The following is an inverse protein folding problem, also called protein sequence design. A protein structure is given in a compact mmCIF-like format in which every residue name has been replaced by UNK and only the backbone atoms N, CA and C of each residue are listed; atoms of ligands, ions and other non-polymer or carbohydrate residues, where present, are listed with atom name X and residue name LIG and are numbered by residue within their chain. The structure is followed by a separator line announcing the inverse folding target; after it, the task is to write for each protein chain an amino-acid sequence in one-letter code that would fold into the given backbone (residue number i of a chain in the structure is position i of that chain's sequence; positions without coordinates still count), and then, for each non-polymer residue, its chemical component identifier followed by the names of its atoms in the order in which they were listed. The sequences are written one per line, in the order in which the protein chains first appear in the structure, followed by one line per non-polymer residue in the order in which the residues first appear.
data_IF_877990274252
#
_entry.id   IF_877990274252
#
_cell.length_a   1.000
_cell.length_b   1.000
_cell.length_c   1.000
_cell.angle_alpha   90.00
_cell.angle_beta   90.00
_cell.angle_gamma   90.00
#
_symmetry.space_group_name_H-M   'P 1'
#
loop_
_entity.id
_entity.type
_entity.pdbx_description
1 polymer ?
#
# COMPACT_ATOMS: atom_id res chain seq x y z
N UNK A 1 14.16 -14.63 -18.79
CA UNK A 1 12.62 -14.05 -19.14
C UNK A 1 12.04 -14.40 -17.35
N UNK A 2 12.79 -14.92 -16.49
CA UNK A 2 11.65 -15.25 -14.81
C UNK A 2 11.35 -14.03 -14.54
N UNK A 3 12.65 -13.02 -14.13
CA UNK A 3 12.53 -12.36 -13.14
C UNK A 3 11.27 -10.81 -13.32
N UNK A 4 11.16 -10.85 -15.24
CA UNK A 4 9.86 -9.86 -15.36
C UNK A 4 8.68 -9.88 -14.62
N UNK A 5 8.40 -11.59 -14.76
CA UNK A 5 7.44 -12.44 -14.34
C UNK A 5 6.74 -12.11 -12.89
N UNK A 6 7.95 -12.05 -12.35
CA UNK A 6 8.26 -12.11 -10.52
C UNK A 6 7.52 -10.63 -10.35
N UNK A 7 7.90 -10.15 -10.93
CA UNK A 7 7.39 -7.78 -10.64
C UNK A 7 6.06 -7.93 -11.23
N UNK A 8 5.78 -8.52 -12.19
CA UNK A 8 4.09 -8.15 -12.46
C UNK A 8 3.78 -9.02 -11.00
N UNK A 9 3.35 -10.02 -10.51
CA UNK A 9 3.07 -10.92 -9.86
C UNK A 9 2.97 -10.09 -8.68
N UNK A 10 4.21 -9.51 -8.26
CA UNK A 10 4.06 -8.77 -7.17
C UNK A 10 3.44 -7.25 -6.73
N UNK A 11 3.37 -6.76 -7.94
CA UNK A 11 2.38 -5.34 -8.49
C UNK A 11 1.01 -6.12 -8.49
N UNK A 12 0.63 -7.01 -8.90
CA UNK A 12 -0.73 -7.28 -8.79
C UNK A 12 -1.31 -8.02 -7.36
N UNK A 13 -0.64 -8.31 -6.78
CA UNK A 13 -0.18 -8.31 -5.05
C UNK A 13 -0.29 -7.47 -4.54
N UNK A 14 -0.23 -6.47 -4.67
CA UNK A 14 -0.30 -5.27 -4.06
C UNK A 14 -1.14 -4.39 -4.37
N UNK A 15 -1.92 -4.82 -5.99
CA UNK A 15 -2.91 -4.11 -5.94
C UNK A 15 -4.49 -4.49 -5.26
N UNK A 16 -4.14 -6.27 -4.97
CA UNK A 16 -5.22 -6.94 -4.56
C UNK A 16 -5.37 -6.67 -3.27
N UNK A 17 -4.57 -6.46 -2.63
CA UNK A 17 -3.80 -6.08 -0.76
C UNK A 17 -4.52 -4.76 -1.21
N UNK A 18 -3.91 -3.79 -1.82
CA UNK A 18 -4.29 -2.44 -1.68
C UNK A 18 -6.02 -2.11 -1.76
N UNK A 19 -6.98 -2.97 -1.89
CA UNK A 19 -8.26 -2.90 -3.07
C UNK A 19 -8.85 -3.65 -1.28
N UNK A 20 -8.19 -4.58 -1.18
CA UNK A 20 -9.10 -5.43 0.64
C UNK A 20 -8.41 -4.34 1.65
N UNK A 21 -7.73 -3.71 1.49
CA UNK A 21 -7.57 -2.73 2.57
C UNK A 21 -8.49 -1.70 2.50
N UNK A 22 -8.61 -1.22 1.69
CA UNK A 22 -9.77 0.01 1.20
C UNK A 22 -10.82 -0.57 2.15
N UNK A 23 -11.31 -1.75 1.61
CA UNK A 23 -12.57 -2.03 2.54
C UNK A 23 -12.63 -2.27 4.09
N UNK A 24 -11.21 -3.28 4.30
CA UNK A 24 -10.93 -3.33 5.45
C UNK A 24 -10.51 -2.08 6.62
N UNK A 25 -10.68 -1.03 5.90
CA UNK A 25 -10.44 0.49 7.04
C UNK A 25 -11.73 0.83 7.14
N UNK A 26 -12.95 -0.17 7.14
CA UNK A 26 -14.17 1.11 6.64
C UNK A 26 -14.80 0.17 8.27
N UNK A 27 -14.21 -0.87 8.11
CA UNK A 27 -14.81 -1.73 9.32
C UNK A 27 -13.80 -2.41 10.22
N UNK A 28 -12.51 -2.03 10.07
CA UNK A 28 -11.21 -2.73 11.57
C UNK A 28 -11.78 -1.39 12.25
N UNK A 29 -11.70 -1.71 13.81
CA UNK A 29 -11.24 -0.84 14.70
C UNK A 29 -9.59 -0.53 15.01
N UNK A 30 -8.70 -1.70 13.92
CA UNK A 30 -7.65 -1.67 14.54
C UNK A 30 -6.32 -1.13 13.53
N UNK A 31 -6.61 0.64 13.41
CA UNK A 31 -6.04 1.95 12.76
C UNK A 31 -4.75 1.49 12.89
N UNK A 32 -4.14 1.36 14.27
CA UNK A 32 -2.51 1.63 14.03
C UNK A 32 -2.15 0.70 13.31
N UNK A 33 -2.67 -0.64 13.69
CA UNK A 33 -1.89 -2.28 12.74
C UNK A 33 -2.59 -2.10 11.81
N UNK A 34 -3.68 -1.45 11.08
CA UNK A 34 -3.71 -1.20 9.29
C UNK A 34 -2.58 -0.35 9.13
N UNK A 35 -2.19 0.93 9.57
CA UNK A 35 -1.28 1.90 9.12
C UNK A 35 0.69 1.20 8.89
N UNK A 36 0.51 0.72 9.99
CA UNK A 36 1.84 -0.15 10.14
C UNK A 36 1.82 -1.08 8.98
N UNK A 37 1.05 -2.33 8.93
CA UNK A 37 0.83 -2.85 7.46
C UNK A 37 0.79 -1.99 6.18
N UNK A 38 0.12 -1.29 6.04
CA UNK A 38 0.16 -0.19 4.49
C UNK A 38 1.43 0.34 4.34
N UNK A 39 2.19 0.89 5.64
CA UNK A 39 3.08 1.66 5.51
C UNK A 39 4.53 0.60 4.87
N UNK A 40 4.80 -0.49 5.58
CA UNK A 40 5.37 -1.90 5.17
C UNK A 40 5.43 -1.71 3.90
N UNK A 41 4.45 -2.19 3.60
CA UNK A 41 4.04 -2.62 1.63
C UNK A 41 4.13 -1.38 1.19
N UNK A 42 3.63 -0.09 1.46
CA UNK A 42 4.38 1.07 0.74
C UNK A 42 6.14 0.96 0.45
N UNK A 43 6.73 0.88 1.61
CA UNK A 43 8.16 0.62 1.44
C UNK A 43 8.60 -0.47 0.46
N UNK A 44 8.06 -1.13 0.63
CA UNK A 44 8.49 -2.58 -0.11
C UNK A 44 8.35 -2.17 -1.37
N UNK A 45 7.18 -1.83 -1.97
CA UNK A 45 7.06 -1.19 -3.57
C UNK A 45 7.85 -0.18 -3.09
N UNK A 46 8.51 0.50 -2.77
CA UNK A 46 9.53 1.85 -3.35
C UNK A 46 10.96 0.97 -3.23
N UNK A 47 11.22 0.07 -2.55
CA UNK A 47 12.65 -0.71 -3.12
C UNK A 47 12.42 -1.71 -4.90
N UNK A 48 11.30 -2.45 -4.61
CA UNK A 48 10.86 -2.70 -6.06
C UNK A 48 10.99 -2.01 -6.98
N UNK A 49 10.53 -0.37 -7.04
CA UNK A 49 10.61 0.62 -8.20
C UNK A 49 12.18 1.44 -8.12
N UNK A 50 13.18 1.13 -7.46
CA UNK A 50 14.46 1.40 -7.46
C UNK A 50 14.78 0.55 -7.76
N UNK A 51 14.83 -0.95 -7.56
CA UNK A 51 15.31 -2.13 -8.47
C UNK A 51 14.51 -2.28 -10.01
N UNK A 52 13.53 -1.49 -10.27
CA UNK A 52 13.01 -1.92 -11.39
C UNK A 52 12.88 -0.64 -12.22
N UNK A 53 13.78 0.21 -12.56
CA UNK A 53 13.00 1.82 -13.41
C UNK A 53 12.08 1.62 -14.49
N UNK A 54 12.12 0.59 -14.61
CA UNK A 54 10.90 0.08 -16.07
C UNK A 54 9.44 0.61 -15.68
N UNK A 55 9.01 -0.18 -14.30
CA UNK A 55 7.88 -0.49 -13.24
C UNK A 55 7.72 0.92 -12.55
N UNK A 56 8.81 1.97 -12.65
CA UNK A 56 8.67 2.85 -11.52
C UNK A 56 7.67 3.91 -11.33
N UNK A 57 7.11 4.26 -12.61
CA UNK A 57 6.15 4.71 -11.96
C UNK A 57 4.78 4.25 -12.43
N UNK A 58 4.62 3.21 -12.54
CA UNK A 58 3.03 1.88 -12.16
C UNK A 58 3.46 2.02 -10.37
N UNK A 59 4.82 1.59 -10.10
CA UNK A 59 4.99 1.55 -8.74
C UNK A 59 4.60 2.51 -7.94
N UNK A 60 5.10 3.50 -7.80
CA UNK A 60 4.78 4.91 -7.25
C UNK A 60 3.62 5.60 -7.70
N UNK A 61 2.47 5.20 -8.78
CA UNK A 61 1.06 5.45 -8.29
C UNK A 61 0.73 4.22 -7.60
N UNK A 62 1.04 3.52 -7.23
CA UNK A 62 0.37 2.76 -5.85
C UNK A 62 0.93 3.24 -4.65
N UNK A 63 2.09 3.84 -4.49
CA UNK A 63 2.89 3.86 -3.41
C UNK A 63 1.59 4.90 -2.95
N UNK A 64 1.30 6.19 -3.82
CA UNK A 64 0.34 7.13 -3.48
C UNK A 64 -0.90 7.01 -3.36
N UNK A 65 -1.19 5.93 -3.77
CA UNK A 65 -2.79 5.51 -2.97
C UNK A 65 -2.45 4.70 -1.65
N UNK A 66 -1.59 3.64 -1.17
CA UNK A 66 -1.31 2.89 -0.03
C UNK A 66 -0.83 4.88 1.15
N UNK A 67 -0.55 5.79 0.63
CA UNK A 67 -0.57 6.82 1.45
C UNK A 67 -1.40 7.90 1.64
N UNK A 68 -2.54 7.59 0.63
CA UNK A 68 -3.75 8.30 0.70
C UNK A 68 -4.77 7.12 2.08
N UNK A 69 -4.22 6.10 1.68
CA UNK A 69 -5.18 5.31 2.51
C UNK A 69 -4.80 5.29 4.14
N UNK A 70 -3.59 5.40 4.19
CA UNK A 70 -2.70 5.68 5.55
C UNK A 70 -3.34 7.18 5.69
N UNK A 71 -3.15 8.15 5.18
CA UNK A 71 -3.76 9.33 5.71
C UNK A 71 -5.05 9.59 6.59
N UNK A 72 -5.76 8.87 5.62
CA UNK A 72 -7.49 8.92 5.81
C UNK A 72 -7.51 7.39 7.68
N UNK A 73 -6.83 6.81 7.79
CA UNK A 73 -6.65 6.07 8.88
C UNK A 73 -6.33 6.83 10.02
N UNK A 74 -5.04 7.31 9.59
CA UNK A 74 -4.87 8.76 10.80
C UNK A 74 -5.67 9.48 11.46
N UNK A 75 -6.65 10.32 9.72
CA UNK A 75 -7.81 11.10 10.27
C UNK A 75 -8.17 10.32 11.10
N UNK A 76 -9.36 9.64 10.98
CA UNK A 76 -10.35 8.96 11.54
C UNK A 76 -9.98 8.42 13.32
N UNK A 77 -8.47 8.27 13.00
CA UNK A 77 -8.13 7.32 14.78
C UNK A 77 -8.07 9.02 15.56
N UNK A 78 -7.56 10.10 14.78
CA UNK A 78 -7.73 11.40 15.29
C UNK A 78 -9.06 11.75 16.14
N UNK A 79 -10.19 11.76 15.03
CA UNK A 79 -11.23 12.05 15.18
C UNK A 79 -11.88 11.35 16.05
N UNK A 80 -11.59 9.92 16.64
CA UNK A 80 -11.96 9.33 17.72
C UNK A 80 -11.63 9.54 19.29
N UNK A 81 -10.69 10.59 19.44
CA UNK A 81 -10.10 11.06 20.30
C UNK A 81 -10.04 12.13 20.49
N UNK A 82 -10.32 12.89 19.96
CA UNK A 82 -11.30 14.44 19.87
C UNK A 82 -13.05 14.16 20.40
#
# INVERSE_FOLDING_TARGET
MHKKALVDERIRKALMLLRGWEWMCTISCRHQEAIAILTEEALSLLRLGKEHPSRAREIGAMIVQYERLITSLKATTRAALD
#
